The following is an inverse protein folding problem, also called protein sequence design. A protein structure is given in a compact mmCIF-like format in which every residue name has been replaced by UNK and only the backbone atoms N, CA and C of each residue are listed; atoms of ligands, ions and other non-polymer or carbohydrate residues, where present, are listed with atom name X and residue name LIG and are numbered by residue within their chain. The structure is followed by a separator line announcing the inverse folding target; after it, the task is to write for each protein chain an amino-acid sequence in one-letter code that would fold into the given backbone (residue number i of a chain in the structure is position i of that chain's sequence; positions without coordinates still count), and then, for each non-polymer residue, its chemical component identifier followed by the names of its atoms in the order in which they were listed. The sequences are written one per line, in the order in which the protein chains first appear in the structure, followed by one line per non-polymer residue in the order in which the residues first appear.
data_IF_544822104314
#
_entry.id   IF_544822104314
#
_cell.length_a   1.000
_cell.length_b   1.000
_cell.length_c   1.000
_cell.angle_alpha   90.00
_cell.angle_beta   90.00
_cell.angle_gamma   90.00
#
_symmetry.space_group_name_H-M   'P 1'
#
loop_
_entity.id
_entity.type
_entity.pdbx_description
1 polymer ?
#
# COMPACT_ATOMS: atom_id res chain seq x y z
N UNK A 1 15.55 39.73 -12.44
CA UNK A 1 15.24 40.07 -13.86
C UNK A 1 13.45 39.44 -14.17
N UNK A 2 12.95 40.05 -14.31
CA UNK A 2 11.45 39.90 -14.61
C UNK A 2 11.08 39.53 -15.96
N UNK A 3 10.89 38.53 -16.24
CA UNK A 3 10.08 38.09 -17.09
C UNK A 3 8.45 38.25 -17.27
N UNK A 4 8.90 39.45 -18.32
CA UNK A 4 7.24 39.72 -18.48
C UNK A 4 6.49 38.63 -19.02
N UNK A 5 6.08 37.61 -17.88
CA UNK A 5 4.68 36.91 -18.78
C UNK A 5 3.62 37.94 -19.57
N UNK A 6 3.86 37.85 -20.85
CA UNK A 6 3.05 37.92 -21.31
C UNK A 6 1.72 37.09 -21.63
N UNK A 7 0.36 37.63 -20.26
CA UNK A 7 -0.55 36.96 -20.23
C UNK A 7 -1.16 36.26 -21.31
N UNK A 8 -1.60 35.16 -21.87
CA UNK A 8 -2.04 34.61 -22.64
C UNK A 8 -3.68 35.36 -22.72
N UNK A 9 -4.25 35.98 -23.83
CA UNK A 9 -5.01 36.55 -24.68
C UNK A 9 -5.67 35.56 -25.15
N UNK A 10 -6.93 34.91 -24.92
CA UNK A 10 -7.31 33.71 -25.81
C UNK A 10 -8.15 34.39 -26.58
N UNK A 11 -8.16 35.59 -26.90
CA UNK A 11 -9.04 35.98 -27.81
C UNK A 11 -7.92 36.91 -29.59
N UNK A 12 -6.22 36.44 -29.01
CA UNK A 12 -5.29 36.77 -30.18
C UNK A 12 -4.79 35.27 -30.40
N UNK A 13 -5.23 34.18 -31.54
CA UNK A 13 -4.57 32.75 -32.23
C UNK A 13 -3.09 33.54 -32.17
N UNK A 14 -2.26 32.62 -31.53
CA UNK A 14 -1.13 32.06 -31.29
C UNK A 14 -0.45 31.36 -32.78
N UNK A 15 0.77 31.57 -33.38
CA UNK A 15 1.65 30.74 -34.77
C UNK A 15 1.27 29.18 -33.56
N UNK A 16 1.38 28.28 -34.57
CA UNK A 16 1.90 27.04 -33.85
C UNK A 16 3.06 27.01 -33.34
N UNK A 17 4.22 27.34 -34.27
CA UNK A 17 5.55 27.79 -33.56
C UNK A 17 5.69 28.37 -32.36
N UNK A 18 4.96 29.04 -32.06
CA UNK A 18 4.99 29.53 -30.92
C UNK A 18 4.02 29.17 -29.70
N UNK A 19 3.15 28.42 -30.14
CA UNK A 19 2.34 27.83 -28.79
C UNK A 19 3.24 26.10 -28.24
N UNK A 20 4.24 25.50 -30.02
CA UNK A 20 5.27 24.47 -29.03
C UNK A 20 5.97 24.84 -28.57
N UNK A 21 6.65 25.84 -28.75
CA UNK A 21 7.97 26.59 -27.73
C UNK A 21 7.44 27.05 -26.22
N UNK A 22 6.32 27.10 -26.24
CA UNK A 22 5.70 27.45 -24.64
C UNK A 22 5.11 26.41 -24.27
N UNK A 23 4.93 25.22 -24.78
CA UNK A 23 4.36 23.82 -24.50
C UNK A 23 5.25 23.28 -24.02
N UNK A 24 6.46 22.99 -24.80
CA UNK A 24 7.72 22.65 -24.13
C UNK A 24 8.66 23.39 -23.18
N UNK A 25 8.59 24.77 -23.03
CA UNK A 25 8.77 25.50 -21.74
C UNK A 25 8.08 25.01 -20.84
N UNK A 26 6.96 24.84 -20.61
CA UNK A 26 6.20 24.50 -19.71
C UNK A 26 6.47 22.96 -19.21
N UNK A 27 6.24 22.34 -20.13
CA UNK A 27 6.67 20.77 -19.99
C UNK A 27 8.26 20.73 -19.00
N UNK A 28 9.20 21.32 -19.21
CA UNK A 28 10.10 21.28 -18.93
C UNK A 28 10.61 22.23 -17.90
N UNK A 29 10.21 23.30 -17.80
CA UNK A 29 10.87 24.59 -16.36
C UNK A 29 9.33 23.88 -15.36
N UNK A 30 7.99 23.64 -15.52
CA UNK A 30 7.04 23.48 -14.72
C UNK A 30 6.33 22.07 -14.30
N UNK A 31 6.52 20.91 -15.43
CA UNK A 31 5.39 20.11 -15.22
C UNK A 31 7.30 19.06 -14.89
N UNK A 32 8.53 19.11 -15.35
CA UNK A 32 9.45 18.22 -15.11
C UNK A 32 9.75 18.35 -13.53
N UNK A 33 10.03 19.44 -12.92
CA UNK A 33 10.28 19.12 -11.33
C UNK A 33 9.06 18.70 -10.83
N UNK A 34 7.76 18.42 -10.85
CA UNK A 34 6.82 17.77 -9.98
C UNK A 34 7.22 16.36 -10.58
N UNK A 35 7.51 15.95 -11.41
CA UNK A 35 7.47 14.75 -11.78
C UNK A 35 9.27 14.18 -11.66
N UNK A 36 9.76 15.18 -11.02
CA UNK A 36 10.76 14.46 -10.24
C UNK A 36 10.91 14.42 -8.92
N UNK A 37 10.07 14.99 -8.36
CA UNK A 37 9.28 14.96 -7.03
C UNK A 37 9.03 14.10 -6.92
N UNK A 38 7.68 14.02 -7.27
CA UNK A 38 7.03 13.02 -7.54
C UNK A 38 7.55 11.23 -7.47
N UNK A 39 9.04 11.01 -8.17
CA UNK A 39 9.45 10.15 -8.53
C UNK A 39 10.73 10.10 -6.89
N UNK A 40 11.03 11.07 -6.43
CA UNK A 40 11.92 10.93 -5.26
C UNK A 40 10.49 10.37 -3.95
N UNK A 41 9.37 10.75 -3.53
CA UNK A 41 8.58 10.77 -2.91
C UNK A 41 7.97 9.59 -3.00
N UNK A 42 7.71 9.23 -4.34
CA UNK A 42 7.53 7.40 -4.67
C UNK A 42 8.35 6.50 -4.04
N UNK A 43 9.58 6.52 -3.95
CA UNK A 43 10.69 6.11 -3.95
C UNK A 43 10.63 6.07 -2.16
N UNK A 44 10.77 7.18 -1.68
CA UNK A 44 10.92 7.27 -0.36
C UNK A 44 9.44 6.44 0.63
N UNK A 45 8.77 6.63 0.05
CA UNK A 45 7.19 5.81 0.13
C UNK A 45 7.42 4.43 0.19
N UNK A 46 8.20 3.81 -1.11
CA UNK A 46 8.15 2.54 -0.78
C UNK A 46 9.02 2.00 -0.32
N UNK A 47 10.36 2.48 0.16
CA UNK A 47 11.54 2.55 1.79
C UNK A 47 10.58 2.90 2.52
N UNK A 48 9.47 3.48 3.19
CA UNK A 48 8.92 3.27 4.38
C UNK A 48 8.00 2.18 4.28
N UNK A 49 6.96 1.89 3.50
CA UNK A 49 5.84 1.05 3.11
C UNK A 49 6.34 -0.39 3.57
N UNK A 50 7.16 -0.68 3.26
CA UNK A 50 7.48 -2.12 3.23
C UNK A 50 7.76 -2.53 4.16
N UNK A 51 7.62 -3.85 4.64
CA UNK A 51 8.25 -4.69 5.94
C UNK A 51 8.36 -6.15 5.94
N UNK A 52 8.23 -6.65 6.48
CA UNK A 52 8.62 -8.63 6.79
C UNK A 52 7.72 -8.71 8.55
N UNK A 53 7.28 -7.58 8.74
CA UNK A 53 6.55 -7.99 9.88
C UNK A 53 5.11 -8.82 9.53
N UNK A 54 4.20 -9.25 8.72
CA UNK A 54 2.98 -9.46 8.37
C UNK A 54 3.21 -10.84 8.29
N UNK A 55 4.32 -11.22 7.18
CA UNK A 55 4.63 -12.41 7.28
C UNK A 55 4.79 -13.30 8.49
N UNK A 56 6.29 -12.77 9.05
CA UNK A 56 6.48 -13.26 10.38
C UNK A 56 4.95 -13.67 11.04
N UNK A 57 4.10 -12.65 11.50
CA UNK A 57 3.23 -12.48 12.18
C UNK A 57 1.76 -13.47 11.49
N UNK A 58 2.09 -14.10 10.45
CA UNK A 58 1.36 -14.73 10.13
C UNK A 58 1.79 -16.45 9.92
N UNK A 59 3.10 -15.92 10.12
CA UNK A 59 3.25 -17.90 10.22
C UNK A 59 3.91 -17.84 11.58
N UNK A 60 3.52 -17.29 12.83
CA UNK A 60 3.23 -17.23 14.37
C UNK A 60 2.08 -17.52 14.39
N UNK A 61 1.48 -16.67 14.19
CA UNK A 61 -0.15 -17.65 14.09
C UNK A 61 -0.70 -18.46 13.99
N UNK A 62 0.18 -19.12 12.79
CA UNK A 62 -0.28 -20.42 11.97
C UNK A 62 0.48 -21.16 12.73
N UNK A 63 1.70 -21.01 14.02
CA UNK A 63 1.87 -21.91 14.24
C UNK A 63 1.48 -22.04 15.56
N UNK A 64 0.45 -21.12 16.07
CA UNK A 64 -0.42 -21.40 17.13
C UNK A 64 -1.11 -21.88 17.09
N UNK A 65 -2.10 -22.14 15.74
CA UNK A 65 -3.32 -21.96 15.66
C UNK A 65 -2.79 -24.14 15.88
N UNK A 66 -1.70 -24.44 14.76
CA UNK A 66 -1.41 -25.67 14.59
C UNK A 66 -1.54 -26.10 16.26
N UNK A 67 -0.69 -25.54 17.28
CA UNK A 67 -0.36 -26.30 18.71
C UNK A 67 -1.54 -25.99 19.12
N UNK A 68 -2.56 -25.86 18.72
CA UNK A 68 -3.67 -24.83 20.05
C UNK A 68 -4.82 -26.47 19.52
N UNK A 69 -4.84 -26.70 18.00
CA UNK A 69 -5.26 -27.64 17.55
C UNK A 69 -4.95 -29.18 17.80
N UNK A 70 -3.89 -29.12 17.95
CA UNK A 70 -3.06 -30.61 18.35
C UNK A 70 -3.19 -31.21 19.83
N UNK A 71 -3.90 -30.02 20.77
CA UNK A 71 -4.50 -30.15 22.21
C UNK A 71 -5.78 -30.98 22.24
N UNK A 72 -5.19 -32.65 22.68
CA UNK A 72 -6.25 -33.48 22.82
C UNK A 72 -6.96 -33.32 24.62
N UNK A 73 -7.96 -32.69 24.36
CA UNK A 73 -8.43 -32.71 26.05
C UNK A 73 -9.18 -33.99 26.34
N UNK A 74 -9.00 -35.14 25.82
CA UNK A 74 -9.81 -36.27 26.20
C UNK A 74 -8.80 -37.13 26.82
N UNK A 75 -7.77 -37.06 26.79
CA UNK A 75 -6.46 -37.45 27.80
C UNK A 75 -6.26 -37.21 28.81
N UNK A 76 -6.87 -35.90 28.99
CA UNK A 76 -6.88 -35.11 30.75
C UNK A 76 -8.22 -36.29 31.44
N UNK A 77 -9.53 -36.65 31.10
CA UNK A 77 -10.03 -36.69 31.42
C UNK A 77 -9.98 -38.67 31.58
N UNK A 78 -8.98 -39.61 30.62
CA UNK A 78 -8.12 -40.55 30.81
C UNK A 78 -7.83 -41.16 32.27
N UNK A 79 -7.00 -40.00 32.66
CA UNK A 79 -6.28 -40.10 34.09
C UNK A 79 -5.04 -41.13 33.70
N UNK A 80 -4.28 -41.57 32.83
CA UNK A 80 -2.98 -42.43 33.19
C UNK A 80 -2.15 -40.83 33.24
N UNK A 81 -0.73 -41.07 34.22
CA UNK A 81 -0.31 -40.14 34.27
C UNK A 81 0.59 -39.63 33.43
N UNK A 82 0.95 -40.80 32.50
CA UNK A 82 1.70 -40.21 30.47
C UNK A 82 0.96 -39.21 30.32
N UNK A 83 -0.35 -39.55 30.27
CA UNK A 83 -1.13 -38.62 29.34
C UNK A 83 -1.81 -37.38 29.67
N UNK A 84 -1.53 -36.98 31.12
CA UNK A 84 -1.47 -35.41 31.71
C UNK A 84 -0.70 -35.08 31.18
N UNK A 85 0.77 -35.56 31.75
CA UNK A 85 2.42 -35.23 31.11
C UNK A 85 2.19 -34.67 29.80
N UNK A 86 1.58 -35.38 28.73
CA UNK A 86 1.99 -35.00 27.64
C UNK A 86 0.73 -33.92 27.06
N UNK A 87 -0.30 -33.67 27.87
CA UNK A 87 -0.83 -33.09 27.15
C UNK A 87 -0.46 -31.76 27.88
N UNK A 88 0.15 -31.68 28.87
CA UNK A 88 0.83 -30.29 29.49
C UNK A 88 2.14 -29.98 28.92
N UNK A 89 2.92 -30.66 28.16
CA UNK A 89 3.52 -30.24 27.02
C UNK A 89 3.18 -29.88 25.83
N UNK A 90 2.34 -30.15 25.38
CA UNK A 90 1.73 -29.81 24.14
C UNK A 90 0.88 -28.34 24.75
N UNK A 91 0.25 -28.20 25.85
CA UNK A 91 -0.19 -26.71 26.31
C UNK A 91 1.07 -25.75 26.34
N UNK A 92 1.96 -26.75 26.89
CA UNK A 92 3.05 -25.50 26.89
C UNK A 92 4.04 -24.96 25.86
N UNK A 93 3.87 -25.72 24.60
CA UNK A 93 4.15 -25.34 23.18
C UNK A 93 3.37 -24.72 22.85
N UNK A 94 1.94 -24.62 22.79
CA UNK A 94 1.16 -23.43 22.78
C UNK A 94 0.88 -22.33 23.10
N UNK A 95 1.19 -22.21 24.15
CA UNK A 95 1.88 -20.66 24.98
C UNK A 95 2.76 -20.42 24.79
N UNK A 96 4.12 -20.98 24.88
CA UNK A 96 5.05 -20.26 23.75
C UNK A 96 4.93 -20.18 22.57
N UNK A 97 4.07 -20.46 21.80
CA UNK A 97 3.73 -20.26 20.65
C UNK A 97 2.80 -18.97 20.11
N UNK A 98 2.05 -18.75 21.18
CA UNK A 98 1.30 -17.64 21.92
C UNK A 98 1.69 -16.45 22.01
N UNK A 99 2.50 -16.57 23.11
CA UNK A 99 3.64 -15.22 23.78
C UNK A 99 4.62 -14.54 22.61
N UNK A 100 5.07 -15.34 21.49
CA UNK A 100 5.68 -15.30 20.24
C UNK A 100 4.83 -14.44 19.15
N UNK A 101 3.62 -15.03 19.34
CA UNK A 101 2.42 -14.09 18.00
C UNK A 101 2.49 -12.57 19.28
N UNK A 102 2.18 -12.73 20.44
CA UNK A 102 1.74 -11.66 21.00
C UNK A 102 2.72 -10.34 20.89
N UNK A 103 4.34 -10.85 21.25
CA UNK A 103 5.60 -10.15 21.08
C UNK A 103 5.19 -9.86 19.51
N UNK A 104 5.65 -10.57 18.38
CA UNK A 104 5.53 -10.14 16.87
C UNK A 104 4.20 -9.21 16.51
N UNK A 105 3.01 -9.22 17.26
CA UNK A 105 1.74 -7.98 17.26
C UNK A 105 2.89 -6.69 18.02
N UNK A 106 3.03 -7.21 19.07
CA UNK A 106 3.90 -5.73 19.88
C UNK A 106 4.94 -4.98 18.90
N UNK A 107 5.61 -5.97 18.29
CA UNK A 107 6.55 -5.25 16.90
C UNK A 107 6.08 -4.51 15.56
N UNK A 108 4.46 -5.17 15.06
CA UNK A 108 4.26 -4.32 13.72
C UNK A 108 3.33 -3.06 14.57
N UNK A 109 2.84 -3.03 16.05
CA UNK A 109 3.00 -2.14 16.66
C UNK A 109 3.55 -0.89 16.98
N UNK A 110 4.98 -1.12 17.48
CA UNK A 110 5.61 -0.43 17.04
C UNK A 110 6.30 0.24 15.97
N UNK A 111 6.16 -0.48 14.98
CA UNK A 111 6.86 -0.17 13.66
C UNK A 111 6.12 0.67 13.19
N UNK A 112 4.81 0.40 13.36
CA UNK A 112 3.28 1.32 12.59
C UNK A 112 3.67 3.15 13.76
N UNK A 113 3.94 2.95 14.94
CA UNK A 113 3.82 3.75 15.72
C UNK A 113 4.94 4.79 15.16
N UNK A 114 5.98 3.99 14.85
CA UNK A 114 7.32 4.91 14.28
C UNK A 114 7.45 5.48 13.01
N UNK A 115 6.65 4.38 12.03
CA UNK A 115 6.49 4.83 9.99
C UNK A 115 4.96 4.98 9.96
N UNK A 116 4.29 5.40 10.70
CA UNK A 116 2.86 5.76 10.55
C UNK A 116 2.93 7.42 9.93
N UNK A 117 3.38 7.64 10.76
CA UNK A 117 3.66 9.41 10.18
C UNK A 117 3.79 10.03 9.48
N UNK A 118 5.35 8.94 8.97
CA UNK A 118 6.02 9.21 7.37
C UNK A 118 5.49 9.02 6.51
N UNK A 119 4.84 8.05 6.60
CA UNK A 119 4.07 7.33 5.14
C UNK A 119 2.86 8.37 5.11
N UNK A 120 1.63 8.08 5.93
CA UNK A 120 0.64 9.44 5.75
C UNK A 120 1.89 10.94 5.20
N UNK A 121 2.50 11.75 5.58
CA UNK A 121 3.12 12.78 5.27
C UNK A 121 3.69 12.34 3.83
N UNK A 122 4.28 11.46 3.34
CA UNK A 122 4.59 10.97 2.16
C UNK A 122 3.05 10.84 1.09
N UNK A 123 2.21 10.29 1.95
CA UNK A 123 1.10 10.31 0.96
C UNK A 123 0.11 11.58 0.11
N UNK A 124 -0.01 12.78 1.87
CA UNK A 124 0.19 13.68 1.41
C UNK A 124 0.58 14.95 0.46
N UNK A 125 2.40 14.48 0.50
CA UNK A 125 3.33 14.69 -0.43
C UNK A 125 2.93 14.56 -2.08
N UNK A 126 2.98 13.16 -1.88
CA UNK A 126 2.34 12.97 -3.48
C UNK A 126 1.32 13.51 -4.02
N UNK A 127 0.09 13.56 -3.38
CA UNK A 127 -1.22 13.98 -3.79
C UNK A 127 -1.19 15.38 -3.85
N UNK A 128 -0.12 16.25 -2.89
CA UNK A 128 -0.10 17.86 -3.26
C UNK A 128 0.66 18.18 -4.96
N UNK A 129 1.65 16.91 -4.83
CA UNK A 129 2.67 17.12 -6.30
C UNK A 129 1.79 16.93 -7.70
N UNK A 130 1.16 15.52 -7.48
CA UNK A 130 0.15 15.16 -8.28
C UNK A 130 -0.91 16.31 -9.37
N UNK A 131 -1.48 17.19 -8.22
CA UNK A 131 -2.59 17.85 -8.30
C UNK A 131 -1.67 19.25 -9.07
N UNK A 132 -0.62 19.33 -8.55
CA UNK A 132 0.28 20.39 -8.97
C UNK A 132 0.56 20.19 -10.79
N UNK A 133 1.11 19.18 -10.52
CA UNK A 133 1.10 18.18 -11.94
C UNK A 133 0.00 18.91 -12.99
N UNK A 134 -1.21 18.31 -12.61
CA UNK A 134 -2.45 18.19 -12.98
C UNK A 134 -2.59 19.54 -13.82
N UNK A 135 -2.33 20.75 -12.95
CA UNK A 135 -3.00 21.87 -13.14
C UNK A 135 -2.27 22.29 -14.12
N UNK A 136 -0.71 22.53 -14.47
CA UNK A 136 0.05 22.19 -15.32
C UNK A 136 -0.04 22.37 -16.32
N UNK A 137 -0.34 20.48 -16.46
CA UNK A 137 -0.89 19.89 -17.82
C UNK A 137 -2.27 20.26 -18.54
N UNK A 138 -3.15 20.56 -17.91
CA UNK A 138 -4.25 21.20 -18.04
C UNK A 138 -4.35 22.52 -18.89
N UNK A 139 -3.16 23.51 -18.84
CA UNK A 139 -2.87 24.55 -19.53
C UNK A 139 -1.92 24.20 -21.12
N UNK A 140 -1.39 23.06 -21.03
CA UNK A 140 -0.66 22.69 -22.03
C UNK A 140 -1.43 22.03 -23.19
N UNK A 141 -2.69 21.48 -22.26
CA UNK A 141 -4.04 20.87 -23.28
C UNK A 141 -4.64 21.25 -24.39
N UNK A 142 -4.90 22.84 -23.43
CA UNK A 142 -5.57 24.01 -24.69
C UNK A 142 -4.80 24.46 -25.63
N UNK A 143 -3.35 24.78 -25.21
CA UNK A 143 -2.15 25.18 -26.29
C UNK A 143 -2.18 24.01 -27.25
N UNK A 144 -1.94 22.76 -26.64
CA UNK A 144 -1.77 21.55 -27.61
C UNK A 144 -3.37 21.27 -28.45
N UNK A 145 -4.22 21.72 -28.24
CA UNK A 145 -5.33 21.96 -29.28
C UNK A 145 -5.61 23.26 -29.81
N UNK A 146 -5.51 23.92 -29.64
CA UNK A 146 -5.13 25.49 -30.04
C UNK A 146 -3.95 25.28 -31.42
N UNK A 147 -2.70 24.23 -30.49
CA UNK A 147 -1.53 24.44 -31.80
C UNK A 147 -2.38 23.02 -33.23
N UNK A 148 -3.00 22.24 -32.97
CA UNK A 148 -3.32 21.37 -33.54
C UNK A 148 -4.73 21.87 -35.05
N UNK A 149 -5.27 22.95 -34.30
CA UNK A 149 -6.08 23.94 -35.08
C UNK A 149 -5.50 24.77 -35.93
N UNK A 150 -4.28 25.56 -35.66
CA UNK A 150 -3.73 26.46 -36.69
C UNK A 150 -3.13 25.64 -37.14
N UNK A 151 -2.37 24.39 -37.13
CA UNK A 151 -2.00 23.47 -38.13
C UNK A 151 -3.03 23.04 -39.25
N UNK A 152 -3.81 22.65 -38.72
CA UNK A 152 -5.30 22.01 -39.51
C UNK A 152 -5.55 23.54 -40.55
N UNK A 153 -5.24 24.44 -40.34
CA UNK A 153 -6.40 25.47 -41.12
C UNK A 153 -5.03 25.96 -42.18
N UNK A 154 -3.47 25.70 -41.31
CA UNK A 154 -2.72 26.25 -42.45
C UNK A 154 -2.36 25.44 -44.27
N UNK A 155 -2.54 25.92 -44.77
CA UNK A 155 -2.27 25.42 -46.27
C UNK A 155 -0.90 26.17 -47.00
N UNK A 156 0.20 25.54 -47.27
CA UNK A 156 1.11 26.39 -47.78
C UNK A 156 0.61 26.55 -49.23
N UNK A 157 1.67 27.52 -50.36
CA UNK A 157 1.60 28.14 -51.15
C UNK A 157 1.39 26.48 -52.20
N UNK A 158 0.94 26.42 -53.69
CA UNK A 158 1.27 25.95 -54.13
C UNK A 158 2.72 25.64 -54.72
N UNK A 159 2.96 24.97 -54.95
CA UNK A 159 4.88 24.67 -55.08
C UNK A 159 5.60 25.18 -53.92
N UNK A 160 5.30 25.30 -52.96
CA UNK A 160 6.10 25.76 -52.00
C UNK A 160 6.85 24.30 -50.74
N UNK A 161 7.67 23.35 -51.52
CA UNK A 161 8.24 22.29 -50.80
C UNK A 161 8.64 22.53 -49.20
N UNK A 162 9.53 24.00 -49.02
CA UNK A 162 9.21 24.36 -47.77
C UNK A 162 8.18 24.44 -46.51
N UNK A 163 7.35 25.42 -47.08
CA UNK A 163 6.51 25.31 -46.09
C UNK A 163 5.93 24.13 -46.29
N UNK A 164 5.96 22.95 -47.02
CA UNK A 164 5.12 21.87 -46.58
C UNK A 164 6.11 20.93 -45.57
N UNK A 165 7.62 21.56 -45.85
CA UNK A 165 8.08 20.30 -45.03
C UNK A 165 8.43 20.91 -43.72
N UNK A 166 7.68 22.55 -43.59
CA UNK A 166 7.97 23.15 -42.06
C UNK A 166 6.46 22.65 -41.46
N UNK A 167 5.41 22.66 -42.14
CA UNK A 167 4.31 22.05 -41.46
C UNK A 167 4.57 20.53 -41.16
N UNK A 168 5.24 19.89 -41.41
CA UNK A 168 5.23 18.46 -40.95
C UNK A 168 6.29 18.52 -39.99
N UNK A 169 7.20 19.21 -39.91
CA UNK A 169 7.48 19.62 -38.66
C UNK A 169 7.50 19.72 -37.14
N UNK A 170 7.11 20.48 -37.95
CA UNK A 170 5.41 21.40 -36.54
C UNK A 170 4.72 19.88 -36.29
N UNK A 171 3.91 19.15 -36.93
CA UNK A 171 3.03 18.57 -36.78
C UNK A 171 3.53 16.74 -35.99
N UNK A 172 4.61 17.08 -36.42
CA UNK A 172 5.74 15.98 -35.45
C UNK A 172 6.11 16.48 -34.14
N UNK A 173 6.94 17.50 -34.01
CA UNK A 173 6.96 18.21 -32.64
C UNK A 173 5.61 18.33 -31.88
N UNK A 174 4.26 18.20 -32.79
CA UNK A 174 3.19 18.55 -31.72
C UNK A 174 2.64 17.59 -31.38
N UNK A 175 3.21 16.04 -32.22
CA UNK A 175 2.97 14.71 -31.69
C UNK A 175 3.57 14.30 -30.63
N UNK A 176 4.91 14.60 -30.50
CA UNK A 176 6.04 14.29 -29.69
C UNK A 176 5.74 15.13 -28.34
N UNK A 177 5.36 16.47 -28.14
CA UNK A 177 4.61 16.98 -26.82
C UNK A 177 3.58 16.43 -26.45
N UNK A 178 2.83 16.44 -27.21
CA UNK A 178 1.64 15.74 -26.95
C UNK A 178 1.66 13.85 -26.15
N UNK A 179 2.75 13.46 -26.92
CA UNK A 179 2.71 11.91 -26.29
C UNK A 179 3.71 12.35 -24.79
N UNK A 180 4.50 12.71 -24.61
CA UNK A 180 4.94 13.58 -23.18
C UNK A 180 3.92 14.09 -22.45
N UNK A 181 3.19 15.37 -22.86
CA UNK A 181 2.30 15.10 -21.67
C UNK A 181 0.93 14.22 -21.31
N UNK A 182 0.97 12.99 -22.31
CA UNK A 182 0.38 11.70 -21.68
C UNK A 182 1.12 10.89 -21.03
N UNK A 183 1.89 10.64 -20.74
CA UNK A 183 3.20 9.95 -20.39
C UNK A 183 3.10 10.37 -18.71
N UNK A 184 2.92 11.99 -18.90
CA UNK A 184 2.76 13.17 -17.43
C UNK A 184 1.76 12.60 -16.60
N UNK A 185 0.49 12.77 -17.42
CA UNK A 185 -1.01 12.09 -17.38
C UNK A 185 -0.91 10.79 -16.48
N UNK A 186 -0.57 10.06 -17.40
CA UNK A 186 -0.59 8.32 -16.82
C UNK A 186 0.49 8.78 -15.70
N UNK A 187 1.42 9.12 -15.31
CA UNK A 187 2.47 9.18 -14.26
C UNK A 187 1.63 9.35 -13.14
N UNK A 188 1.07 10.55 -13.42
CA UNK A 188 0.20 11.26 -12.18
C UNK A 188 -1.27 10.45 -12.06
N UNK A 189 -1.49 9.43 -12.70
CA UNK A 189 -2.80 8.53 -12.16
C UNK A 189 -1.83 7.31 -11.71
N UNK A 190 -0.93 6.85 -12.18
CA UNK A 190 -0.23 5.86 -11.06
C UNK A 190 0.31 6.14 -9.80
N UNK A 191 0.76 7.75 -9.88
CA UNK A 191 0.62 8.05 -7.92
C UNK A 191 -0.28 7.91 -7.49
N UNK A 192 -1.64 8.33 -7.83
CA UNK A 192 -2.75 8.31 -7.36
C UNK A 192 -3.18 7.05 -7.11
N UNK A 193 -3.12 6.23 -8.03
CA UNK A 193 -3.67 4.68 -7.53
C UNK A 193 -2.13 4.22 -6.15
N UNK A 194 -1.03 4.49 -6.28
CA UNK A 194 -0.32 3.95 -5.52
C UNK A 194 -0.42 4.89 -3.91
N UNK A 195 -1.11 6.08 -3.99
CA UNK A 195 -1.38 6.25 -2.68
C UNK A 195 -2.58 5.62 -2.23
N UNK A 196 -3.91 5.43 -2.97
CA UNK A 196 -4.99 4.80 -2.46
C UNK A 196 -4.30 3.58 -1.48
N UNK A 197 -3.25 2.58 -2.47
CA UNK A 197 -2.67 1.16 -2.04
C UNK A 197 -2.04 1.08 -0.57
N UNK A 198 -1.62 2.70 -0.78
CA UNK A 198 -0.92 2.87 0.48
C UNK A 198 -1.73 2.91 1.49
N UNK A 199 -2.35 3.65 1.66
CA UNK A 199 -3.67 4.32 2.94
C UNK A 199 -4.24 2.57 3.46
N UNK A 200 -4.68 1.82 2.10
CA UNK A 200 -5.12 0.90 2.26
C UNK A 200 -4.26 -0.49 2.76
N UNK A 201 -2.82 -0.41 2.76
CA UNK A 201 -2.06 -0.98 3.54
C UNK A 201 -1.98 -0.87 4.71
N UNK A 202 -2.05 0.67 5.38
CA UNK A 202 -2.01 1.69 6.29
C UNK A 202 -3.15 1.00 7.33
N UNK A 203 -4.12 1.17 6.57
CA UNK A 203 -5.16 0.74 7.73
C UNK A 203 -5.14 -0.76 7.66
N UNK A 204 -5.25 -1.55 6.74
CA UNK A 204 -5.05 -3.30 7.45
C UNK A 204 -4.06 -3.31 8.72
N UNK A 205 -2.52 -2.29 8.68
CA UNK A 205 -1.99 -2.76 9.52
C UNK A 205 -2.59 -2.29 10.71
N UNK A 206 -3.14 -1.26 10.81
CA UNK A 206 -3.84 -0.51 11.85
C UNK A 206 -5.00 -1.68 12.67
N UNK A 207 -5.84 -2.00 11.59
CA UNK A 207 -6.69 -3.20 11.91
C UNK A 207 -6.51 -4.62 12.18
N UNK A 208 -4.92 -4.71 11.61
CA UNK A 208 -4.52 -6.10 12.40
C UNK A 208 -4.16 -5.85 13.89
N UNK A 209 -2.92 -4.68 14.07
CA UNK A 209 -2.51 -4.24 15.33
C UNK A 209 -3.85 -4.23 16.07
N UNK A 210 -4.96 -3.85 16.07
CA UNK A 210 -6.22 -3.56 17.08
C UNK A 210 -7.19 -4.86 16.99
N UNK A 211 -7.02 -5.89 16.35
CA UNK A 211 -7.32 -7.16 16.57
C UNK A 211 -6.71 -8.01 17.47
N UNK A 212 -5.02 -7.87 17.28
CA UNK A 212 -4.31 -8.63 18.45
C UNK A 212 -4.58 -8.18 19.64
N UNK A 213 -4.04 -6.70 20.10
CA UNK A 213 -4.23 -6.25 21.19
C UNK A 213 -5.69 -5.95 21.78
N UNK A 214 -6.84 -6.27 21.41
CA UNK A 214 -7.89 -6.19 22.09
C UNK A 214 -9.11 -7.21 21.82
N UNK A 215 -8.55 -8.00 20.69
CA UNK A 215 -9.40 -9.40 20.54
C UNK A 215 -8.41 -10.86 21.38
N UNK A 216 -7.16 -11.01 20.08
CA UNK A 216 -6.60 -12.17 20.23
C UNK A 216 -5.54 -12.33 21.64
N UNK A 217 -5.58 -11.20 21.85
CA UNK A 217 -4.35 -11.12 23.29
C UNK A 217 -4.97 -11.26 24.87
N UNK A 218 -6.63 -10.81 24.79
CA UNK A 218 -7.76 -11.09 25.86
C UNK A 218 -7.60 -12.64 25.74
N UNK A 219 -8.04 -13.24 24.34
CA UNK A 219 -8.81 -14.46 24.31
C UNK A 219 -7.66 -15.13 24.54
N UNK A 220 -6.46 -15.01 24.35
CA UNK A 220 -5.32 -16.49 24.73
C UNK A 220 -5.25 -16.43 26.62
N UNK A 221 -5.74 -15.00 26.86
CA UNK A 221 -5.37 -14.95 28.25
C UNK A 221 -6.53 -16.15 28.94
N UNK A 222 -7.73 -15.86 28.50
CA UNK A 222 -8.72 -16.30 29.26
C UNK A 222 -8.49 -17.73 28.87
N UNK A 223 -8.10 -17.84 27.05
CA UNK A 223 -7.94 -19.72 27.15
C UNK A 223 -7.03 -20.16 28.53
N UNK A 224 -5.83 -19.54 28.53
CA UNK A 224 -4.12 -20.17 29.49
C UNK A 224 -4.77 -20.64 30.61
N UNK A 225 -5.58 -19.27 31.50
CA UNK A 225 -6.43 -19.56 32.53
C UNK A 225 -7.43 -20.46 32.60
N UNK A 226 -8.52 -21.02 31.61
CA UNK A 226 -8.98 -22.17 31.18
C UNK A 226 -7.69 -23.22 31.41
N UNK A 227 -7.21 -23.70 30.55
CA UNK A 227 -6.36 -24.97 30.57
C UNK A 227 -5.45 -24.85 32.00
N UNK A 228 -5.14 -23.57 32.25
CA UNK A 228 -4.37 -24.00 34.15
C UNK A 228 -5.30 -24.50 35.12
N UNK A 229 -6.59 -23.91 34.84
CA UNK A 229 -7.56 -24.88 35.84
C UNK A 229 -7.95 -26.24 35.37
N UNK A 230 -7.89 -26.70 34.64
CA UNK A 230 -8.19 -28.05 34.21
C UNK A 230 -7.27 -28.64 34.37
N UNK A 231 -5.92 -27.97 34.59
CA UNK A 231 -4.48 -28.64 34.62
C UNK A 231 -4.66 -29.15 36.45
N UNK A 232 -4.92 -27.96 36.59
CA UNK A 232 -4.86 -27.98 38.36
C UNK A 232 -5.99 -29.02 39.08
N UNK A 233 -7.24 -28.94 38.61
CA UNK A 233 -7.89 -29.79 39.00
C UNK A 233 -8.11 -31.67 38.30
N UNK A 234 -7.21 -31.59 37.51
CA UNK A 234 -6.53 -33.14 37.15
C UNK A 234 -5.51 -33.33 38.03
N UNK A 235 -4.61 -32.40 38.58
CA UNK A 235 -3.90 -33.06 40.01
C UNK A 235 -4.67 -33.07 41.26
N UNK A 236 -5.86 -32.08 41.34
CA UNK A 236 -6.24 -32.68 42.74
C UNK A 236 -7.09 -33.61 43.00
N UNK A 237 -7.13 -34.60 42.14
CA UNK A 237 -7.87 -35.97 42.37
C UNK A 237 -9.48 -35.96 42.57
N UNK A 238 -9.99 -34.35 41.74
CA UNK A 238 -11.53 -34.62 41.81
C UNK A 238 -12.13 -35.23 41.08
N UNK A 239 -13.02 -36.20 41.18
CA UNK A 239 -13.74 -37.61 40.34
C UNK A 239 -14.36 -36.84 39.21
N UNK A 240 -14.68 -35.12 38.93
CA UNK A 240 -15.01 -35.10 37.69
C UNK A 240 -14.29 -33.91 36.81
N UNK A 241 -13.54 -33.60 36.15
CA UNK A 241 -12.51 -32.85 35.77
C UNK A 241 -13.42 -32.44 34.42
N UNK A 242 -14.26 -31.09 34.72
CA UNK A 242 -14.64 -30.73 33.61
C UNK A 242 -14.13 -30.21 31.98
N UNK A 243 -14.32 -30.19 31.69
CA UNK A 243 -13.20 -29.94 30.16
C UNK A 243 -13.80 -28.71 29.27
N UNK A 244 -15.30 -29.15 29.28
CA UNK A 244 -15.86 -27.73 28.93
C UNK A 244 -15.38 -26.54 28.30
N UNK A 245 -15.17 -25.70 29.73
CA UNK A 245 -14.66 -24.33 29.92
C UNK A 245 -13.55 -24.28 28.81
N UNK A 246 -12.33 -25.26 28.62
CA UNK A 246 -11.27 -25.21 28.39
C UNK A 246 -11.81 -25.49 26.91
N UNK A 247 -12.11 -26.47 26.16
CA UNK A 247 -12.91 -26.35 25.22
C UNK A 247 -13.44 -25.49 24.44
N UNK A 248 -14.43 -24.79 24.77
CA UNK A 248 -15.10 -23.94 24.58
C UNK A 248 -14.27 -22.13 24.25
N UNK A 249 -12.88 -22.01 25.45
CA UNK A 249 -12.40 -21.31 25.07
C UNK A 249 -11.28 -21.38 24.14
N UNK A 250 -10.80 -22.52 24.03
CA UNK A 250 -10.07 -23.33 22.45
C UNK A 250 -10.55 -22.83 21.21
N UNK A 251 -11.94 -23.31 21.14
CA UNK A 251 -12.59 -23.02 19.53
C UNK A 251 -13.34 -21.28 19.42
N UNK A 252 -13.20 -20.82 20.71
CA UNK A 252 -13.24 -19.26 20.53
C UNK A 252 -11.49 -18.36 19.50
N UNK A 253 -10.91 -19.37 20.54
CA UNK A 253 -9.33 -18.51 20.16
C UNK A 253 -8.65 -19.13 18.68
N UNK A 254 -9.39 -20.28 18.42
CA UNK A 254 -9.47 -20.66 16.92
C UNK A 254 -10.14 -19.95 15.90
N UNK A 255 -10.85 -19.53 16.05
CA UNK A 255 -11.59 -18.57 15.39
C UNK A 255 -11.45 -17.49 15.17
N UNK A 256 -10.68 -16.87 16.29
CA UNK A 256 -10.25 -15.60 16.37
C UNK A 256 -9.26 -15.55 15.51
N UNK A 257 -8.39 -16.49 15.72
CA UNK A 257 -6.36 -17.11 15.03
C UNK A 257 -6.79 -16.84 13.70
N UNK A 258 -8.08 -17.65 13.02
CA UNK A 258 -8.24 -18.09 11.92
C UNK A 258 -8.88 -16.32 11.14
N UNK A 259 -9.09 -15.59 11.52
CA UNK A 259 -9.52 -14.13 11.16
C UNK A 259 -8.37 -13.13 11.28
N UNK A 260 -7.23 -13.25 12.34
CA UNK A 260 -6.02 -12.75 12.12
C UNK A 260 -5.42 -13.46 11.11
N UNK A 261 -5.35 -14.71 10.56
CA UNK A 261 -4.83 -15.06 9.94
C UNK A 261 -4.89 -14.66 8.40
N UNK A 262 -6.28 -14.67 8.04
CA UNK A 262 -6.66 -13.88 7.03
C UNK A 262 -6.45 -12.50 6.72
N UNK A 263 -6.61 -11.47 7.76
CA UNK A 263 -6.08 -10.23 8.41
C UNK A 263 -4.76 -10.01 7.35
N UNK A 264 -3.81 -10.82 7.99
CA UNK A 264 -2.05 -10.80 7.56
C UNK A 264 -2.40 -11.46 5.77
N UNK A 265 -2.82 -12.01 5.35
CA UNK A 265 -3.29 -12.58 4.13
C UNK A 265 -3.32 -12.01 3.32
N UNK A 266 -4.22 -11.07 3.27
CA UNK A 266 -5.02 -9.85 3.12
C UNK A 266 -4.21 -8.58 2.46
N UNK A 267 -3.21 -8.61 4.44
CA UNK A 267 -2.18 -7.37 4.34
C UNK A 267 -1.21 -7.32 3.46
N UNK A 268 -0.51 -8.95 3.11
CA UNK A 268 0.27 -9.36 2.10
C UNK A 268 -0.27 -9.34 0.76
N UNK A 269 -1.31 -9.55 0.22
CA UNK A 269 -2.15 -9.18 -0.94
C UNK A 269 -1.45 -7.77 -1.49
N UNK A 270 -2.24 -6.86 -0.40
CA UNK A 270 -2.31 -5.46 -1.12
C UNK A 270 -0.39 -4.69 -0.60
N UNK A 271 0.22 -5.31 0.09
CA UNK A 271 1.79 -4.79 0.20
C UNK A 271 2.53 -4.96 -0.61
N UNK A 272 1.76 -6.51 -2.15
CA UNK A 272 2.58 -7.05 -2.85
C UNK A 272 1.71 -5.97 -4.16
N UNK A 273 0.80 -5.79 -4.29
CA UNK A 273 0.13 -4.97 -4.74
C UNK A 273 0.31 -3.48 -5.19
N UNK A 274 0.93 -3.05 -3.86
CA UNK A 274 1.61 -1.42 -3.80
C UNK A 274 2.67 -1.74 -4.28
N UNK A 275 4.08 -2.78 -4.42
CA UNK A 275 5.01 -3.43 -4.73
C UNK A 275 4.95 -2.68 -5.83
N UNK A 276 4.52 -3.82 -6.84
CA UNK A 276 3.89 -3.30 -7.87
C UNK A 276 3.28 -2.28 -8.27
N UNK A 277 2.23 -1.81 -7.89
CA UNK A 277 2.63 -0.28 -8.53
C UNK A 277 3.36 1.10 -8.03
N UNK A 278 3.68 1.00 -6.95
CA UNK A 278 4.97 1.96 -6.91
C UNK A 278 6.23 1.66 -7.72
N UNK A 279 6.81 0.22 -8.39
CA UNK A 279 7.73 0.12 -9.26
C UNK A 279 6.92 0.41 -10.33
N UNK A 280 6.29 0.00 -11.38
CA UNK A 280 5.38 1.01 -12.22
C UNK A 280 5.56 2.46 -12.27
N UNK A 281 4.48 2.59 -11.19
CA UNK A 281 5.22 4.53 -11.11
C UNK A 281 6.17 5.16 -11.31
N UNK A 282 7.27 4.29 -10.17
CA UNK A 282 8.44 5.00 -10.75
C UNK A 282 9.07 4.60 -11.99
N UNK A 283 8.88 3.50 -12.81
CA UNK A 283 9.01 3.39 -14.21
C UNK A 283 8.42 4.65 -14.83
N UNK A 284 7.12 4.86 -14.71
CA UNK A 284 6.25 6.07 -15.49
C UNK A 284 6.61 7.16 -15.57
N UNK A 285 7.14 7.43 -13.90
CA UNK A 285 7.74 8.71 -13.92
C UNK A 285 9.18 9.28 -14.49
N UNK A 286 9.67 7.63 -14.41
CA UNK A 286 10.89 8.19 -15.23
C UNK A 286 11.29 8.19 -16.96
N UNK A 287 10.04 8.44 -17.36
CA UNK A 287 9.80 7.92 -18.67
C UNK A 287 8.87 8.81 -19.67
N UNK A 288 8.30 10.02 -18.41
CA UNK A 288 7.62 11.29 -18.55
C UNK A 288 8.52 12.61 -18.57
#
# INVERSE_FOLDING_TARGET
MSTDRQAYDPNQRQPAGVLASWIEQLLQKMAAPHTECLLKVAVDLGARAYDRHANQLADGLRSLETSVRDLDYGVVVERESSDVAAFQKGWSTAARAARKSTLLGLELATWLQNHDPGVRRAIVELRMEQQRLHDVLQHGEGWLADLWADLRQRRPAEGDPAGMEKLRGLAHTADTLGTRMRRMRAAGRAVEEACVLAEQVLALRRALVQEIDEILTPRHAAWEQAVLKLLDNAQDSNWSVDIEPAQQQDAQLRADLQRCIAGCDKLRQEERALQRCLATTCEQLRAA
#
